data_IF_330000383740
#
_entry.id   IF_330000383740
#
_cell.length_a   1.000
_cell.length_b   1.000
_cell.length_c   1.000
_cell.angle_alpha   90.00
_cell.angle_beta   90.00
_cell.angle_gamma   90.00
#
_symmetry.space_group_name_H-M   'P 1'
#
loop_
_entity.id
_entity.type
_entity.pdbx_description
1 polymer ?
#
# COMPACT_ATOMS: atom_id res chain seq x y z
N UNK A 1 -38.28 12.82 -11.83
CA UNK A 1 -38.80 12.49 -10.40
C UNK A 1 -38.55 13.60 -9.49
N UNK A 2 -39.47 13.92 -8.82
CA UNK A 2 -40.28 15.24 -7.64
C UNK A 2 -40.05 14.82 -6.67
N UNK A 3 -39.47 14.83 -5.37
CA UNK A 3 -39.94 15.19 -4.28
C UNK A 3 -39.51 16.12 -3.19
N UNK A 4 -40.83 16.82 -2.95
CA UNK A 4 -41.25 18.05 -1.72
C UNK A 4 -40.24 19.29 -2.97
N UNK A 5 -41.28 19.51 -3.97
CA UNK A 5 -41.16 20.31 -5.24
C UNK A 5 -39.51 20.85 -5.53
N UNK A 6 -38.37 19.69 -5.55
CA UNK A 6 -37.82 20.03 -6.11
C UNK A 6 -36.85 18.87 -6.84
N UNK A 7 -36.56 19.26 -8.41
CA UNK A 7 -36.64 17.92 -9.36
C UNK A 7 -35.30 17.61 -9.11
N UNK A 8 -34.93 16.42 -9.32
CA UNK A 8 -33.92 15.53 -9.98
C UNK A 8 -33.72 15.67 -10.78
N UNK A 9 -32.21 16.19 -11.42
CA UNK A 9 -31.69 16.33 -12.00
C UNK A 9 -31.61 14.74 -13.19
N UNK A 10 -31.57 15.20 -14.27
CA UNK A 10 -31.69 13.77 -15.47
C UNK A 10 -30.90 13.43 -15.48
N UNK A 11 -30.41 11.87 -15.20
CA UNK A 11 -28.85 10.56 -15.47
C UNK A 11 -27.96 11.36 -16.03
N UNK A 12 -28.09 12.07 -17.40
CA UNK A 12 -27.17 12.75 -18.01
C UNK A 12 -26.26 13.74 -17.23
N UNK A 13 -27.14 14.83 -16.52
CA UNK A 13 -26.38 15.86 -15.79
C UNK A 13 -25.81 15.24 -14.42
N UNK A 14 -26.20 13.65 -13.77
CA UNK A 14 -25.16 13.34 -12.90
C UNK A 14 -24.01 12.64 -13.68
N UNK A 15 -24.09 12.25 -15.01
CA UNK A 15 -22.97 12.01 -15.46
C UNK A 15 -21.57 13.14 -15.87
N UNK A 16 -22.53 13.92 -16.24
CA UNK A 16 -21.68 15.33 -16.44
C UNK A 16 -20.95 15.71 -15.44
N UNK A 17 -21.37 15.76 -14.47
CA UNK A 17 -21.40 16.66 -13.19
C UNK A 17 -19.81 15.38 -12.72
N UNK A 18 -20.24 14.19 -12.82
CA UNK A 18 -19.36 12.70 -12.45
C UNK A 18 -17.98 13.43 -13.05
N UNK A 19 -18.08 13.90 -14.69
CA UNK A 19 -16.91 13.85 -15.22
C UNK A 19 -16.30 14.90 -15.38
N UNK A 20 -16.81 16.12 -14.88
CA UNK A 20 -16.21 17.30 -13.32
C UNK A 20 -15.70 17.28 -12.62
N UNK A 21 -16.14 16.48 -11.78
CA UNK A 21 -15.07 15.91 -10.51
C UNK A 21 -13.95 15.04 -11.07
N UNK A 22 -14.42 14.36 -12.08
CA UNK A 22 -12.94 13.59 -12.44
C UNK A 22 -12.11 14.09 -12.92
N UNK A 23 -12.31 15.29 -13.77
CA UNK A 23 -11.72 15.94 -14.66
C UNK A 23 -10.93 16.89 -13.52
N UNK A 24 -11.45 17.53 -12.28
CA UNK A 24 -11.17 18.16 -11.59
C UNK A 24 -10.00 17.13 -10.39
N UNK A 25 -10.50 16.49 -10.14
CA UNK A 25 -9.77 15.55 -9.06
C UNK A 25 -8.60 14.30 -10.02
N UNK A 26 -8.28 14.55 -11.40
CA UNK A 26 -7.70 14.10 -12.23
C UNK A 26 -7.54 12.77 -12.18
N UNK A 27 -8.26 11.87 -11.35
CA UNK A 27 -8.88 10.81 -11.42
C UNK A 27 -9.36 10.39 -13.21
N UNK A 28 -8.59 10.03 -14.09
CA UNK A 28 -8.96 9.76 -15.26
C UNK A 28 -9.09 8.23 -15.16
N UNK A 29 -10.58 7.84 -15.79
CA UNK A 29 -10.78 6.00 -15.52
C UNK A 29 -10.22 5.79 -17.23
N UNK A 30 -9.20 5.24 -17.42
CA UNK A 30 -9.11 4.16 -18.48
C UNK A 30 -9.96 3.47 -18.67
N UNK A 31 -10.45 3.45 -20.32
CA UNK A 31 -10.85 1.78 -20.54
C UNK A 31 -10.18 1.62 -22.03
N UNK A 32 -10.09 -0.03 -21.18
CA UNK A 32 -8.82 -1.15 -22.19
C UNK A 32 -9.91 -2.30 -22.68
N UNK A 33 -9.66 -2.97 -23.69
CA UNK A 33 -10.26 -3.98 -24.20
C UNK A 33 -9.18 -5.37 -23.43
N UNK A 34 -10.13 -6.23 -22.80
CA UNK A 34 -9.03 -7.79 -22.44
C UNK A 34 -8.92 -8.32 -23.31
N UNK A 35 -7.91 -9.08 -23.54
CA UNK A 35 -7.47 -10.26 -24.22
C UNK A 35 -9.08 -11.27 -24.90
N UNK A 36 -9.24 -11.15 -23.98
CA UNK A 36 -11.09 -12.24 -24.08
C UNK A 36 -12.24 -10.88 -24.98
N UNK A 37 -11.87 -9.54 -25.20
CA UNK A 37 -12.77 -8.39 -25.83
C UNK A 37 -13.82 -8.38 -24.56
N UNK A 38 -13.46 -8.42 -23.10
CA UNK A 38 -14.02 -7.63 -22.39
C UNK A 38 -13.52 -6.32 -22.33
N UNK A 39 -14.68 -5.51 -21.98
CA UNK A 39 -13.92 -3.79 -21.62
C UNK A 39 -13.59 -3.65 -20.36
N UNK A 40 -12.44 -3.20 -19.62
CA UNK A 40 -11.94 -3.38 -18.11
C UNK A 40 -11.87 -1.34 -18.23
N UNK A 41 -11.83 -1.23 -16.96
CA UNK A 41 -11.51 0.01 -16.32
C UNK A 41 -10.70 0.03 -15.14
N UNK A 42 -9.57 1.08 -15.59
CA UNK A 42 -8.38 1.63 -14.42
C UNK A 42 -8.09 2.72 -14.06
N UNK A 43 -7.57 2.86 -12.96
CA UNK A 43 -7.49 4.68 -12.95
C UNK A 43 -6.00 4.86 -13.13
N UNK A 44 -5.88 5.84 -13.68
CA UNK A 44 -4.50 6.24 -13.56
C UNK A 44 -3.26 6.32 -12.58
N UNK A 45 -2.57 5.39 -12.82
CA UNK A 45 -1.39 4.89 -11.99
C UNK A 45 -0.56 6.75 -11.37
N UNK A 46 -0.29 7.16 -12.15
CA UNK A 46 0.42 8.49 -12.69
C UNK A 46 -0.32 9.53 -11.84
N UNK A 47 -2.09 9.65 -12.57
CA UNK A 47 -2.92 10.18 -11.66
C UNK A 47 -3.23 9.87 -9.78
N UNK A 48 -3.25 8.88 -9.75
CA UNK A 48 -2.84 8.73 -8.53
C UNK A 48 -2.03 8.86 -7.34
N UNK A 49 -0.31 8.61 -7.99
CA UNK A 49 0.89 8.81 -7.45
C UNK A 49 0.65 10.68 -7.59
N UNK A 50 0.35 11.01 -8.39
CA UNK A 50 0.73 12.54 -8.69
C UNK A 50 0.09 13.02 -7.52
N UNK A 51 -1.75 12.66 -6.94
CA UNK A 51 -2.07 13.09 -6.01
C UNK A 51 -1.75 13.17 -4.34
N UNK A 52 -1.17 11.94 -4.53
CA UNK A 52 -0.27 11.29 -3.14
C UNK A 52 0.54 11.73 -2.62
N UNK A 53 1.59 12.07 -3.95
CA UNK A 53 2.48 12.98 -3.35
C UNK A 53 1.94 14.34 -3.43
N UNK A 54 1.48 15.09 -4.11
CA UNK A 54 0.67 16.72 -3.97
C UNK A 54 0.13 17.12 -2.63
N UNK A 55 -0.27 16.03 -1.75
CA UNK A 55 -0.75 15.62 -0.56
C UNK A 55 -0.19 15.99 0.84
N UNK A 56 -0.54 17.35 1.40
CA UNK A 56 0.61 17.46 2.31
C UNK A 56 0.08 16.96 3.46
N UNK A 57 -1.17 15.81 3.65
CA UNK A 57 -1.03 14.95 4.59
C UNK A 57 -0.77 13.91 4.68
N UNK A 58 -0.41 13.41 2.98
CA UNK A 58 0.11 11.91 2.67
C UNK A 58 1.77 11.84 2.55
N UNK A 59 2.13 13.12 1.92
CA UNK A 59 3.45 13.35 1.32
C UNK A 59 4.46 12.84 2.68
N UNK A 60 4.22 13.65 4.09
CA UNK A 60 4.70 13.29 4.65
C UNK A 60 5.52 11.78 5.51
N UNK A 61 4.28 11.49 5.18
CA UNK A 61 4.39 9.72 5.54
C UNK A 61 5.17 8.65 4.27
N UNK A 62 4.96 9.25 2.99
CA UNK A 62 6.48 8.51 1.82
C UNK A 62 7.54 8.39 2.32
N UNK A 63 8.09 7.42 2.10
CA UNK A 63 9.64 7.01 1.82
C UNK A 63 9.52 6.75 0.79
N UNK A 64 11.35 7.91 0.83
CA UNK A 64 11.67 8.16 -0.34
C UNK A 64 13.10 7.65 -0.53
N UNK A 65 13.78 7.23 0.44
CA UNK A 65 15.20 6.51 0.87
C UNK A 65 14.93 5.48 1.26
N UNK A 66 15.82 4.15 1.24
CA UNK A 66 16.17 3.22 2.34
C UNK A 66 16.11 3.47 3.67
N UNK A 67 15.90 2.84 4.44
CA UNK A 67 16.12 2.65 6.43
C UNK A 67 16.92 2.09 6.53
N UNK A 68 18.10 2.26 6.98
CA UNK A 68 18.78 1.19 7.57
C UNK A 68 18.44 1.55 8.79
N UNK A 69 18.40 0.71 9.56
CA UNK A 69 18.01 0.18 10.93
C UNK A 69 18.61 -1.25 11.52
N UNK A 70 19.36 -1.36 12.76
CA UNK A 70 19.86 -2.21 13.82
C UNK A 70 18.42 -2.80 14.91
N UNK A 71 17.51 -2.32 14.39
CA UNK A 71 16.04 -2.97 15.37
C UNK A 71 15.32 -4.03 14.07
N UNK A 72 13.93 -3.94 14.71
CA UNK A 72 13.20 -5.01 13.71
C UNK A 72 12.61 -3.87 12.26
N UNK A 73 12.42 -5.42 12.11
CA UNK A 73 11.88 -5.02 10.83
C UNK A 73 10.34 -5.00 10.24
N UNK A 74 9.53 -3.81 10.06
CA UNK A 74 8.25 -3.68 10.17
C UNK A 74 7.87 -2.26 8.48
N UNK A 75 8.77 -2.01 7.91
CA UNK A 75 8.73 -1.08 6.86
C UNK A 75 9.11 -2.14 5.74
N UNK A 76 8.79 -1.35 4.43
CA UNK A 76 9.34 -2.25 3.11
C UNK A 76 10.77 -1.09 2.61
N UNK A 77 10.99 0.45 2.95
CA UNK A 77 11.80 0.84 3.25
C UNK A 77 13.59 0.02 3.90
N UNK A 78 13.22 -0.86 5.06
CA UNK A 78 13.95 -1.48 5.86
C UNK A 78 14.37 -2.62 4.96
N UNK A 79 13.93 -3.40 3.99
CA UNK A 79 13.90 -4.39 3.02
C UNK A 79 15.02 -4.61 2.51
N UNK A 80 15.58 -5.84 2.30
CA UNK A 80 17.79 -6.12 1.53
C UNK A 80 17.35 -5.65 0.09
N UNK A 81 15.87 -5.71 -0.36
CA UNK A 81 16.30 -5.24 -1.72
C UNK A 81 15.60 -3.72 -1.79
N UNK A 82 15.35 -3.24 -1.18
CA UNK A 82 15.86 -1.69 -1.39
C UNK A 82 17.14 -1.09 -1.09
N UNK A 83 17.53 -2.20 0.58
CA UNK A 83 18.79 -1.44 0.58
C UNK A 83 20.28 -1.43 -0.59
N UNK A 84 19.87 -3.01 -0.85
CA UNK A 84 20.71 -3.58 -1.65
C UNK A 84 20.69 -4.20 -2.87
N UNK A 85 19.55 -4.51 -3.34
CA UNK A 85 19.35 -5.50 -4.84
C UNK A 85 18.79 -4.24 -5.64
N UNK A 86 18.44 -3.61 -5.52
CA UNK A 86 17.89 -2.80 -6.27
C UNK A 86 19.27 -2.56 -7.23
N UNK A 87 19.20 -2.20 -8.81
CA UNK A 87 20.25 -1.77 -9.98
C UNK A 87 20.54 -0.24 -9.14
N UNK A 88 21.32 0.24 -9.44
CA UNK A 88 21.68 2.04 -9.72
C UNK A 88 20.92 2.79 -10.45
N UNK A 89 20.69 2.48 -11.14
CA UNK A 89 19.55 3.56 -12.01
C UNK A 89 17.91 3.27 -11.28
N UNK A 90 17.58 2.39 -10.63
CA UNK A 90 16.56 2.49 -9.86
C UNK A 90 16.62 2.62 -8.06
N UNK A 91 17.97 3.05 -7.74
CA UNK A 91 18.17 3.49 -6.53
C UNK A 91 17.29 5.24 -6.32
N UNK A 92 17.60 5.85 -4.95
CA UNK A 92 17.03 7.80 -4.80
C UNK A 92 18.44 7.91 -5.85
N UNK A 93 18.46 8.51 -6.76
CA UNK A 93 19.13 9.45 -7.44
C UNK A 93 19.97 10.67 -7.00
N UNK A 94 19.31 11.16 -6.17
CA UNK A 94 19.53 12.78 -5.54
C UNK A 94 18.85 12.94 -4.09
N UNK A 95 19.95 13.22 -3.10
CA UNK A 95 19.16 14.05 -1.70
C UNK A 95 18.84 15.26 -1.71
N UNK A 96 18.31 16.17 -1.00
CA UNK A 96 18.14 17.58 -0.61
C UNK A 96 18.64 17.54 0.85
N UNK A 97 20.23 18.50 0.99
CA UNK A 97 20.48 19.06 2.47
C UNK A 97 20.70 20.62 1.98
N UNK A 98 20.35 21.36 3.03
CA UNK A 98 20.48 22.76 2.96
C UNK A 98 19.97 23.40 1.71
N UNK A 99 18.73 23.00 1.56
CA UNK A 99 18.60 23.27 -0.29
C UNK A 99 19.24 22.96 -1.20
N UNK A 100 20.07 22.59 -0.95
CA UNK A 100 20.92 22.10 -2.03
C UNK A 100 20.88 20.43 -2.58
N UNK A 101 21.08 20.32 -3.85
CA UNK A 101 21.19 19.03 -4.14
C UNK A 101 22.24 18.52 -5.06
N UNK A 102 21.91 17.36 -3.81
CA UNK A 102 23.54 15.90 -4.33
C UNK A 102 22.90 14.79 -4.98
N UNK A 103 23.85 14.85 -5.89
CA UNK A 103 23.51 13.52 -6.88
C UNK A 103 24.65 12.45 -6.59
N UNK A 104 23.94 11.08 -7.31
CA UNK A 104 25.21 9.55 -6.77
C UNK A 104 25.75 10.35 -8.08
N UNK A 105 27.38 9.73 -7.65
CA UNK A 105 28.31 9.57 -8.65
C UNK A 105 28.62 11.26 -8.87
N UNK A 106 28.07 12.51 -8.17
CA UNK A 106 28.93 13.95 -8.29
C UNK A 106 29.56 14.05 -7.28
N UNK A 107 31.14 14.38 -7.57
CA UNK A 107 32.25 15.01 -6.42
C UNK A 107 31.04 16.45 -5.28
N UNK A 108 31.68 15.47 -4.38
CA UNK A 108 30.97 16.47 -2.46
C UNK A 108 32.23 16.74 -2.44
N UNK A 109 32.10 17.92 -1.98
CA UNK A 109 33.73 18.68 -1.04
C UNK A 109 32.68 18.98 0.42
N UNK A 110 33.41 18.05 1.10
CA UNK A 110 32.90 18.12 2.94
C UNK A 110 32.87 19.38 3.30
N UNK A 111 32.44 19.68 4.45
CA UNK A 111 33.23 21.01 5.21
C UNK A 111 34.67 20.68 5.94
N UNK A 112 34.85 19.38 6.09
CA UNK A 112 36.19 19.49 6.20
C UNK A 112 37.61 19.63 5.18
N UNK A 113 36.81 20.01 4.22
CA UNK A 113 37.44 19.77 2.77
C UNK A 113 37.94 18.64 2.43
N UNK A 114 37.42 17.11 2.74
CA UNK A 114 37.30 16.46 1.92
C UNK A 114 36.63 15.89 0.61
N UNK A 115 37.37 15.78 -0.21
CA UNK A 115 36.55 15.05 -1.64
C UNK A 115 35.94 13.78 -1.22
N UNK A 116 34.32 13.81 -1.59
CA UNK A 116 33.98 12.55 -2.06
C UNK A 116 32.61 12.36 -2.50
N UNK A 117 32.82 11.25 -3.31
CA UNK A 117 31.80 10.46 -4.28
C UNK A 117 30.48 9.74 -3.93
N UNK A 118 29.32 10.18 -3.87
CA UNK A 118 28.19 9.74 -3.07
C UNK A 118 27.88 7.97 -4.08
N UNK A 119 27.47 7.65 -3.65
CA UNK A 119 27.89 6.28 -4.38
C UNK A 119 25.89 5.32 -3.65
N UNK A 120 25.41 6.16 -2.71
CA UNK A 120 24.06 5.59 -2.05
C UNK A 120 23.44 6.15 -0.90
N UNK A 121 22.64 6.74 -1.05
CA UNK A 121 21.97 7.73 -0.17
C UNK A 121 20.54 6.58 0.75
N UNK A 122 20.72 6.79 1.71
CA UNK A 122 19.70 6.32 2.74
C UNK A 122 19.58 7.15 3.93
N UNK A 123 18.43 6.35 4.97
CA UNK A 123 17.42 6.88 6.02
C UNK A 123 18.27 6.22 6.90
N UNK A 124 18.99 6.67 8.28
CA UNK A 124 19.35 6.22 9.79
C UNK A 124 18.69 7.37 10.78
N UNK A 125 18.25 7.17 11.86
CA UNK A 125 17.67 7.93 12.70
C UNK A 125 16.88 9.13 12.33
N UNK A 126 16.04 9.12 11.35
CA UNK A 126 15.88 10.35 10.26
C UNK A 126 15.82 11.21 9.83
N UNK A 127 17.90 10.89 9.95
CA UNK A 127 18.91 11.39 9.30
C UNK A 127 19.16 11.11 7.47
N UNK A 128 19.48 11.80 6.56
CA UNK A 128 20.03 10.84 5.35
C UNK A 128 21.36 11.31 5.84
N UNK A 129 22.12 9.81 4.89
CA UNK A 129 23.51 9.72 5.05
C UNK A 129 23.59 9.08 3.40
N UNK A 130 24.67 9.19 3.32
CA UNK A 130 25.40 8.39 2.19
C UNK A 130 26.65 7.53 2.25
N UNK A 131 26.64 6.64 1.46
CA UNK A 131 27.99 5.85 1.14
C UNK A 131 29.06 6.37 0.39
N UNK A 132 29.91 7.14 0.60
CA UNK A 132 30.49 7.47 -0.23
C UNK A 132 32.23 6.89 -1.03
N UNK A 133 32.81 7.30 -1.76
CA UNK A 133 34.20 7.05 -2.10
C UNK A 133 34.91 8.15 -1.68
N UNK A 134 36.27 7.79 -1.21
CA UNK A 134 36.97 9.48 -1.44
C UNK A 134 38.26 9.14 -1.80
N UNK A 135 38.49 9.92 -2.79
CA UNK A 135 39.41 9.85 -3.51
C UNK A 135 40.51 9.96 -2.78
N UNK A 136 41.90 10.07 -3.09
CA UNK A 136 43.08 9.92 -2.48
C UNK A 136 44.03 11.33 -3.17
N UNK A 137 43.37 12.95 -3.13
CA UNK A 137 43.74 13.81 -3.29
C UNK A 137 43.42 14.85 -2.63
N UNK A 138 44.60 15.23 -2.57
CA UNK A 138 45.41 16.54 -1.96
C UNK A 138 45.12 17.85 -2.24
N UNK A 139 44.47 18.77 -1.20
CA UNK A 139 45.00 20.34 -2.04
C UNK A 139 43.25 21.03 -2.08
N UNK A 140 42.32 20.50 -1.01
CA UNK A 140 41.23 21.23 -0.70
C UNK A 140 41.63 21.85 0.55
N UNK A 141 40.84 22.99 1.00
CA UNK A 141 40.97 23.61 2.29
C UNK A 141 39.63 23.37 3.42
N UNK A 142 39.62 23.74 4.03
CA UNK A 142 38.77 23.50 5.19
C UNK A 142 37.56 24.97 5.13
N UNK A 143 36.25 24.53 4.45
CA UNK A 143 35.71 25.60 4.26
C UNK A 143 34.20 25.96 5.35
N UNK A 144 33.79 24.81 6.09
CA UNK A 144 32.88 24.93 6.90
C UNK A 144 31.50 24.68 6.58
N UNK A 145 31.59 24.61 5.03
CA UNK A 145 30.32 24.43 4.40
C UNK A 145 30.58 23.39 3.23
N UNK A 146 29.48 22.63 3.32
CA UNK A 146 29.35 21.42 1.83
C UNK A 146 29.08 21.88 0.42
N UNK A 147 30.27 21.46 -0.68
CA UNK A 147 29.89 21.97 -1.43
C UNK A 147 29.45 21.39 -2.81
N UNK A 148 28.72 21.23 -3.74
CA UNK A 148 27.96 20.81 -4.91
C UNK A 148 29.03 20.83 -5.81
N UNK A 149 29.38 19.59 -6.78
CA UNK A 149 30.01 19.69 -8.06
C UNK A 149 30.46 20.84 -8.39
N UNK A 150 29.25 21.80 -8.93
CA UNK A 150 29.65 22.81 -9.61
C UNK A 150 30.33 24.19 -8.90
N UNK A 151 30.56 23.94 -7.51
CA UNK A 151 30.98 24.87 -6.53
C UNK A 151 32.17 24.86 -5.85
N UNK A 152 32.77 23.25 -6.62
CA UNK A 152 33.89 22.84 -6.13
C UNK A 152 34.92 23.44 -6.87
N UNK A 153 36.46 24.23 -6.21
CA UNK A 153 37.17 24.39 -6.85
C UNK A 153 38.59 23.84 -6.53
N UNK A 154 39.19 23.65 -7.58
CA UNK A 154 40.72 23.17 -7.33
C UNK A 154 41.56 23.50 -8.20
N UNK A 155 42.95 23.77 -7.38
CA UNK A 155 43.59 24.85 -7.70
C UNK A 155 43.92 26.21 -8.32
N UNK A 156 42.65 26.63 -8.06
CA UNK A 156 42.37 27.96 -8.61
C UNK A 156 41.50 28.01 -9.78
N UNK A 157 41.25 26.74 -10.21
CA UNK A 157 40.29 26.41 -11.56
C UNK A 157 39.21 25.60 -10.99
N UNK A 158 37.52 25.32 -11.77
CA UNK A 158 36.69 24.74 -11.14
C UNK A 158 37.16 23.29 -11.41
N UNK A 159 36.44 22.29 -10.73
CA UNK A 159 36.71 20.87 -11.23
C UNK A 159 36.00 20.13 -11.87
N UNK A 160 35.00 21.19 -12.43
CA UNK A 160 34.28 20.33 -13.44
C UNK A 160 35.35 21.07 -15.08
N UNK A 161 36.15 22.09 -15.12
CA UNK A 161 37.03 22.02 -16.30
C UNK A 161 38.09 21.30 -16.04
N UNK A 162 38.59 21.11 -14.71
CA UNK A 162 40.21 20.11 -15.00
C UNK A 162 39.78 18.65 -14.89
N UNK A 163 38.58 18.05 -14.29
CA UNK A 163 38.03 16.74 -14.76
C UNK A 163 37.52 16.49 -16.24
N UNK A 164 36.78 17.64 -17.00
CA UNK A 164 36.40 17.49 -18.50
C UNK A 164 35.35 16.88 -18.34
N UNK A 165 34.55 17.16 -16.98
CA UNK A 165 33.08 16.73 -16.97
C UNK A 165 32.84 15.29 -16.76
N UNK A 166 33.85 15.01 -16.50
CA UNK A 166 34.47 13.35 -16.50
C UNK A 166 34.45 12.70 -14.93
N UNK A 167 33.69 11.46 -14.82
CA UNK A 167 34.79 10.31 -13.81
C UNK A 167 34.82 8.95 -14.72
N UNK A 168 35.75 7.97 -14.13
CA UNK A 168 35.99 6.92 -14.66
C UNK A 168 36.01 5.65 -13.85
N UNK A 169 35.28 4.95 -13.84
CA UNK A 169 35.03 3.54 -13.32
C UNK A 169 35.83 2.25 -13.72
N UNK A 170 36.90 1.74 -13.50
CA UNK A 170 37.79 0.76 -13.43
C UNK A 170 37.19 -0.12 -13.31
N UNK A 171 37.32 -1.56 -13.96
CA UNK A 171 36.88 -2.68 -13.11
C UNK A 171 38.17 -3.64 -13.03
N UNK A 172 39.45 -2.81 -12.56
CA UNK A 172 40.59 -4.29 -12.31
C UNK A 172 40.97 -4.91 -13.86
N UNK A 173 40.22 -5.03 -14.90
CA UNK A 173 40.42 -5.97 -15.60
C UNK A 173 41.12 -5.09 -17.01
N UNK A 174 40.86 -3.55 -16.81
CA UNK A 174 41.69 -2.68 -18.01
C UNK A 174 40.25 -2.26 -18.71
N UNK A 175 39.14 -2.35 -18.58
CA UNK A 175 37.85 -1.65 -19.04
C UNK A 175 38.14 -0.30 -18.36
N UNK A 176 37.47 0.60 -18.99
CA UNK A 176 37.02 1.93 -18.13
C UNK A 176 35.83 2.41 -18.79
N UNK A 177 34.80 2.77 -17.69
CA UNK A 177 33.11 3.22 -18.02
C UNK A 177 33.59 4.81 -17.68
N UNK A 178 33.03 5.19 -19.02
CA UNK A 178 32.90 7.03 -18.85
C UNK A 178 31.53 7.11 -17.65
N UNK A 179 31.44 7.82 -16.55
CA UNK A 179 30.29 8.58 -15.95
C UNK A 179 30.36 9.89 -16.51
N UNK A 180 29.24 10.27 -16.59
CA UNK A 180 29.34 11.79 -17.60
C UNK A 180 28.67 12.80 -15.89
N UNK A 181 29.29 13.82 -16.23
CA UNK A 181 29.51 14.75 -14.94
C UNK A 181 28.37 15.84 -16.03
N UNK A 182 28.02 16.90 -15.11
CA UNK A 182 27.15 16.60 -14.03
C UNK A 182 26.15 15.23 -14.59
N UNK A 183 25.62 14.78 -13.09
CA UNK A 183 24.30 14.16 -13.77
C UNK A 183 23.62 14.48 -14.30
N UNK A 184 23.34 13.17 -15.27
CA UNK A 184 22.17 13.22 -16.23
C UNK A 184 20.68 13.99 -15.72
N UNK A 185 20.37 13.69 -14.63
CA UNK A 185 19.51 13.85 -13.71
C UNK A 185 19.09 15.22 -13.82
N UNK A 186 20.25 15.82 -13.19
CA UNK A 186 20.14 17.50 -13.28
C UNK A 186 19.40 17.91 -14.28
N UNK A 187 19.90 18.05 -15.48
CA UNK A 187 18.85 18.58 -16.63
C UNK A 187 17.51 17.88 -16.42
N UNK A 188 17.21 16.89 -16.02
CA UNK A 188 15.51 16.38 -16.04
C UNK A 188 14.84 16.82 -15.03
N UNK A 189 15.64 16.91 -13.75
CA UNK A 189 15.16 17.37 -12.62
C UNK A 189 14.98 18.83 -13.29
N UNK A 190 15.77 19.80 -13.66
CA UNK A 190 14.98 20.92 -13.64
C UNK A 190 15.48 22.16 -12.22
N UNK A 191 15.93 21.67 -11.61
CA UNK A 191 15.92 22.68 -10.17
C UNK A 191 15.08 22.04 -9.26
N UNK A 192 14.31 20.72 -9.31
CA UNK A 192 12.76 20.19 -8.85
C UNK A 192 13.89 18.50 -7.88
N UNK A 193 12.90 18.58 -6.79
CA UNK A 193 13.39 17.06 -6.36
C UNK A 193 12.93 16.09 -6.69
N UNK A 194 13.72 14.96 -6.90
CA UNK A 194 13.71 13.75 -7.31
C UNK A 194 13.09 13.18 -6.51
N UNK A 195 11.93 12.83 -6.48
CA UNK A 195 11.15 11.28 -5.37
C UNK A 195 11.39 10.08 -6.24
N UNK A 196 12.24 8.67 -5.52
CA UNK A 196 12.26 7.71 -5.63
C UNK A 196 11.00 7.03 -5.35
N UNK A 197 10.15 6.68 -5.49
CA UNK A 197 9.23 5.78 -4.73
C UNK A 197 8.74 4.74 -5.50
N UNK A 198 9.47 3.56 -4.73
CA UNK A 198 8.95 1.86 -5.30
C UNK A 198 7.44 1.72 -5.20
N UNK A 199 7.07 1.35 -6.56
CA UNK A 199 5.36 0.33 -6.34
C UNK A 199 5.54 -0.77 -6.18
N UNK A 200 5.23 -1.52 -5.32
CA UNK A 200 4.84 -3.25 -5.09
C UNK A 200 3.86 -3.57 -5.88
N UNK A 201 3.35 -4.47 -6.81
CA UNK A 201 2.48 -4.75 -7.68
C UNK A 201 2.20 -6.00 -6.90
N UNK A 202 1.30 -6.57 -6.25
CA UNK A 202 0.93 -7.49 -5.99
C UNK A 202 -0.87 -8.54 -6.72
N UNK A 203 -0.32 -9.25 -7.30
CA UNK A 203 -1.42 -10.32 -8.37
C UNK A 203 -2.51 -10.86 -7.20
N UNK A 204 -3.51 -10.29 -6.67
CA UNK A 204 -4.37 -11.00 -5.45
C UNK A 204 -5.06 -12.13 -6.42
N UNK A 205 -4.64 -13.52 -6.33
CA UNK A 205 -5.40 -14.47 -6.44
C UNK A 205 -5.78 -15.11 -5.05
N UNK A 206 -6.97 -14.77 -4.87
CA UNK A 206 -7.86 -15.34 -3.47
C UNK A 206 -8.32 -16.57 -3.63
N UNK A 207 -7.08 -17.83 -3.19
CA UNK A 207 -7.51 -19.21 -3.01
C UNK A 207 -7.04 -19.45 -1.62
N UNK A 208 -7.08 -18.98 -0.94
CA UNK A 208 -6.44 -19.73 0.66
C UNK A 208 -7.98 -20.49 0.90
N UNK A 209 -9.34 -20.35 1.06
CA UNK A 209 -10.22 -20.87 1.54
C UNK A 209 -10.75 -22.63 1.51
N UNK A 210 -10.09 -22.43 0.38
CA UNK A 210 -10.13 -23.75 -0.27
C UNK A 210 -9.38 -24.92 0.75
N UNK A 211 -8.65 -25.11 1.80
CA UNK A 211 -7.71 -25.48 2.93
C UNK A 211 -8.36 -25.93 4.04
N UNK A 212 -9.53 -24.39 4.36
CA UNK A 212 -9.89 -24.61 5.76
C UNK A 212 -11.25 -25.57 5.28
N UNK A 213 -11.20 -26.55 4.37
CA UNK A 213 -13.00 -26.87 4.09
C UNK A 213 -12.88 -28.45 3.69
N UNK A 214 -11.83 -29.02 4.14
CA UNK A 214 -12.12 -30.46 4.56
C UNK A 214 -12.75 -30.84 4.94
N UNK A 215 -13.73 -30.42 6.53
CA UNK A 215 -14.30 -31.10 6.66
C UNK A 215 -15.82 -31.51 6.72
N UNK A 216 -15.83 -32.84 6.82
CA UNK A 216 -16.77 -33.67 6.16
C UNK A 216 -18.33 -32.86 6.05
N UNK A 217 -18.96 -32.59 4.98
CA UNK A 217 -19.88 -31.86 4.51
C UNK A 217 -21.33 -33.06 5.66
N UNK A 218 -20.96 -34.05 6.65
CA UNK A 218 -21.70 -34.10 7.20
C UNK A 218 -21.68 -33.20 8.54
N UNK A 219 -20.48 -32.49 9.17
CA UNK A 219 -20.23 -32.10 10.36
C UNK A 219 -20.50 -30.36 10.06
N UNK A 220 -21.03 -30.09 8.99
CA UNK A 220 -21.29 -28.76 8.71
C UNK A 220 -21.96 -27.58 9.61
N UNK A 221 -23.23 -28.64 9.81
CA UNK A 221 -24.13 -27.95 10.39
C UNK A 221 -24.16 -28.12 12.16
N UNK A 222 -23.14 -29.29 12.73
CA UNK A 222 -22.33 -29.02 13.54
C UNK A 222 -21.14 -28.20 14.04
N UNK A 223 -20.52 -28.12 12.71
CA UNK A 223 -19.43 -26.50 12.96
C UNK A 223 -20.17 -25.48 13.06
N UNK A 224 -21.13 -25.11 12.31
CA UNK A 224 -21.71 -23.99 12.58
C UNK A 224 -22.39 -23.92 13.84
N UNK A 225 -23.25 -24.69 14.74
CA UNK A 225 -23.82 -24.47 15.79
C UNK A 225 -22.67 -24.23 17.07
N UNK A 226 -21.11 -24.71 16.89
CA UNK A 226 -19.88 -24.33 18.15
C UNK A 226 -19.37 -22.88 17.80
N UNK A 227 -19.43 -22.73 16.34
CA UNK A 227 -18.99 -21.12 15.74
C UNK A 227 -19.86 -20.18 16.22
N UNK A 228 -20.61 -20.38 16.09
CA UNK A 228 -22.34 -19.52 16.76
C UNK A 228 -21.86 -19.32 18.89
N UNK A 229 -21.77 -20.63 19.18
CA UNK A 229 -21.88 -20.76 20.74
C UNK A 229 -20.40 -20.35 21.14
N UNK A 230 -19.06 -20.33 20.72
CA UNK A 230 -18.23 -19.88 20.87
C UNK A 230 -18.11 -18.52 21.55
N UNK A 231 -17.24 -18.68 22.69
CA UNK A 231 -16.67 -17.23 23.59
C UNK A 231 -16.06 -16.55 22.92
N UNK A 232 -16.43 -15.65 22.52
CA UNK A 232 -14.59 -15.01 21.53
C UNK A 232 -14.17 -13.61 22.98
N UNK A 233 -15.24 -13.61 24.07
CA UNK A 233 -14.55 -13.15 25.27
C UNK A 233 -13.09 -13.21 25.12
N UNK A 234 -11.62 -12.21 24.79
CA UNK A 234 -10.41 -12.55 24.96
C UNK A 234 -9.67 -12.67 23.91
N UNK A 235 -10.62 -12.67 22.60
CA UNK A 235 -9.67 -13.14 21.00
C UNK A 235 -9.79 -11.75 20.54
N UNK A 236 -10.41 -10.59 20.64
CA UNK A 236 -10.22 -9.16 20.14
C UNK A 236 -10.91 -9.78 18.61
N UNK A 237 -11.33 -10.16 18.52
CA UNK A 237 -12.11 -10.45 17.14
C UNK A 237 -13.94 -10.13 16.97
N UNK A 238 -14.35 -9.56 16.16
CA UNK A 238 -15.59 -9.26 16.37
C UNK A 238 -16.54 -10.92 16.43
N UNK A 239 -18.36 -10.33 16.57
CA UNK A 239 -19.28 -12.00 16.47
C UNK A 239 -18.78 -12.68 15.73
N UNK A 240 -18.61 -13.73 15.47
CA UNK A 240 -18.93 -14.68 14.35
C UNK A 240 -19.59 -15.13 13.75
N UNK A 241 -19.93 -14.50 12.19
CA UNK A 241 -20.73 -15.31 11.45
C UNK A 241 -21.01 -16.67 11.04
N UNK A 242 -20.68 -17.46 12.03
CA UNK A 242 -20.90 -18.95 11.06
C UNK A 242 -21.57 -19.56 10.19
N UNK A 243 -22.96 -18.18 10.12
CA UNK A 243 -23.75 -19.18 8.79
C UNK A 243 -23.67 -18.72 7.55
N UNK A 244 -22.84 -17.36 7.44
CA UNK A 244 -22.13 -17.24 6.62
C UNK A 244 -21.17 -17.67 6.01
N UNK A 245 -20.20 -18.15 7.28
CA UNK A 245 -18.72 -18.66 6.43
C UNK A 245 -19.19 -20.25 6.25
N UNK A 246 -20.11 -20.76 6.55
CA UNK A 246 -20.59 -22.06 5.96
C UNK A 246 -21.04 -21.99 4.94
N UNK A 247 -21.84 -21.23 4.50
CA UNK A 247 -22.37 -21.20 3.04
C UNK A 247 -21.55 -20.37 2.37
N UNK A 248 -20.45 -19.48 2.37
CA UNK A 248 -19.63 -19.42 1.47
C UNK A 248 -18.27 -19.41 1.72
N UNK A 249 -18.17 -20.89 1.79
CA UNK A 249 -16.96 -21.48 2.24
C UNK A 249 -15.66 -21.47 1.33
N UNK A 250 -16.11 -21.22 0.22
CA UNK A 250 -14.89 -21.31 -1.23
C UNK A 250 -15.01 -19.84 -1.21
N UNK A 251 -15.21 -19.15 -0.73
CA UNK A 251 -15.17 -17.68 -1.01
C UNK A 251 -14.68 -16.37 0.10
N UNK A 252 -14.35 -17.29 1.33
CA UNK A 252 -14.19 -16.36 2.27
C UNK A 252 -12.72 -15.61 2.80
N UNK A 253 -13.16 -14.42 2.72
CA UNK A 253 -12.00 -13.28 3.00
C UNK A 253 -10.85 -13.72 4.00
N UNK A 254 -10.23 -13.11 3.92
CA UNK A 254 -8.84 -12.67 4.85
C UNK A 254 -8.91 -12.98 6.30
N UNK A 255 -10.04 -12.29 6.75
CA UNK A 255 -10.24 -12.04 7.88
C UNK A 255 -11.08 -13.31 8.49
N UNK A 256 -12.01 -13.62 7.98
CA UNK A 256 -12.65 -14.87 8.23
C UNK A 256 -11.54 -15.96 8.13
N UNK A 257 -10.71 -16.05 7.33
CA UNK A 257 -9.48 -17.35 7.52
C UNK A 257 -8.67 -17.29 8.94
N UNK A 258 -8.40 -16.15 9.43
CA UNK A 258 -8.19 -15.48 10.61
C UNK A 258 -8.64 -16.01 11.63
N UNK A 259 -9.83 -15.50 11.57
CA UNK A 259 -10.74 -15.99 12.53
C UNK A 259 -10.73 -17.55 13.11
N UNK A 260 -11.12 -18.03 11.64
CA UNK A 260 -11.35 -19.79 11.56
C UNK A 260 -9.77 -20.48 12.34
N UNK A 261 -8.73 -20.02 11.81
CA UNK A 261 -7.47 -20.77 12.55
C UNK A 261 -7.61 -20.75 13.88
N UNK A 262 -7.46 -19.26 14.36
CA UNK A 262 -7.61 -19.06 15.56
C UNK A 262 -8.60 -20.03 16.82
N UNK A 263 -9.73 -20.49 15.96
CA UNK A 263 -10.73 -20.96 16.75
C UNK A 263 -10.61 -22.30 16.14
N UNK A 264 -10.29 -22.83 15.10
CA UNK A 264 -10.43 -24.57 14.93
C UNK A 264 -9.97 -25.33 15.76
N UNK A 265 -8.77 -24.99 16.68
CA UNK A 265 -8.40 -25.93 18.00
C UNK A 265 -9.34 -26.15 18.60
N UNK A 266 -9.89 -25.53 19.44
CA UNK A 266 -11.30 -25.36 20.29
C UNK A 266 -12.44 -26.26 19.44
N UNK A 267 -13.13 -25.83 18.40
CA UNK A 267 -14.30 -26.37 17.76
C UNK A 267 -14.04 -27.12 16.70
N UNK A 268 -12.97 -27.69 15.71
CA UNK A 268 -12.85 -28.21 15.25
C UNK A 268 -11.83 -30.12 15.84
N UNK A 269 -11.16 -29.53 16.49
CA UNK A 269 -9.92 -30.97 16.69
C UNK A 269 -10.64 -32.22 17.01
N UNK A 270 -11.69 -32.21 17.78
CA UNK A 270 -12.22 -33.29 18.35
C UNK A 270 -13.61 -34.28 16.84
N UNK A 271 -13.96 -33.64 15.74
CA UNK A 271 -13.98 -33.93 14.91
C UNK A 271 -13.08 -34.73 13.71
N UNK A 272 -12.03 -34.15 13.49
CA UNK A 272 -10.60 -34.20 12.61
C UNK A 272 -10.06 -35.61 13.34
N UNK A 273 -9.65 -35.99 11.83
CA UNK A 273 -9.04 -37.55 11.83
C UNK A 273 -7.66 -36.91 12.67
N UNK A 274 -6.74 -38.18 13.20
CA UNK A 274 -5.67 -37.69 13.08
C UNK A 274 -4.37 -37.09 12.90
N UNK A 275 -4.63 -37.13 11.00
CA UNK A 275 -4.11 -36.94 10.13
C UNK A 275 -4.64 -35.44 9.61
N UNK A 276 -6.06 -35.00 9.35
CA UNK A 276 -6.14 -33.85 9.54
C UNK A 276 -6.00 -32.85 10.22
N UNK A 277 -6.33 -33.54 12.09
CA UNK A 277 -6.03 -32.74 12.96
C UNK A 277 -4.21 -32.12 12.92
N UNK A 278 -2.88 -33.18 12.58
CA UNK A 278 -1.69 -32.81 12.73
C UNK A 278 -1.21 -31.40 11.35
N UNK A 279 -2.65 -31.37 10.20
CA UNK A 279 -2.26 -30.88 9.35
C UNK A 279 -2.59 -29.08 9.59
N UNK A 280 -3.92 -29.28 10.62
CA UNK A 280 -4.55 -27.84 11.41
C UNK A 280 -3.35 -27.63 11.87
N UNK A 281 -2.41 -28.55 13.33
CA UNK A 281 -2.11 -27.87 14.12
C UNK A 281 -0.73 -27.34 13.51
N UNK A 282 0.07 -27.37 11.80
CA UNK A 282 0.95 -27.21 11.30
C UNK A 282 0.46 -25.71 10.93
N UNK A 283 -0.73 -25.55 10.48
CA UNK A 283 -1.20 -24.47 9.91
C UNK A 283 -1.82 -23.11 10.69
N UNK A 284 -2.06 -23.69 11.85
CA UNK A 284 -2.24 -22.72 13.45
C UNK A 284 -0.74 -22.09 13.68
N UNK A 285 -0.10 -23.56 13.71
CA UNK A 285 1.99 -22.86 13.90
C UNK A 285 2.23 -21.48 13.09
N UNK A 286 2.27 -22.41 11.73
CA UNK A 286 2.46 -21.13 10.46
C UNK A 286 1.81 -19.99 10.35
N UNK A 287 0.77 -20.18 10.87
CA UNK A 287 -0.01 -18.71 10.23
C UNK A 287 0.16 -17.58 10.70
N UNK A 288 0.70 -17.55 12.67
CA UNK A 288 1.02 -16.57 13.20
C UNK A 288 2.30 -16.08 12.86
N UNK A 289 3.18 -16.61 11.75
CA UNK A 289 4.33 -16.02 10.82
C UNK A 289 4.20 -15.58 10.14
N UNK A 290 2.74 -16.14 9.38
CA UNK A 290 2.87 -15.15 7.61
C UNK A 290 1.92 -13.83 7.89
N UNK A 291 1.60 -13.64 9.20
CA UNK A 291 0.93 -12.20 9.71
C UNK A 291 1.12 -11.79 10.47
N UNK A 292 2.58 -11.87 10.88
CA UNK A 292 3.36 -10.97 11.58
C UNK A 292 3.60 -9.91 11.20
N UNK A 293 3.27 -8.59 12.08
CA UNK A 293 4.01 -7.26 11.29
C UNK A 293 5.42 -6.40 11.18
N UNK A 294 5.75 -7.73 12.71
CA UNK A 294 7.18 -6.53 13.23
C UNK A 294 7.74 -7.85 13.57
N UNK A 295 9.22 -7.75 12.59
CA UNK A 295 10.24 -9.05 12.38
C UNK A 295 11.42 -8.65 13.37
N UNK A 296 11.72 -9.13 14.62
CA UNK A 296 12.73 -8.74 15.87
C UNK A 296 14.74 -9.49 15.08
N UNK A 297 14.67 -10.49 14.92
CA UNK A 297 15.55 -11.34 14.36
C UNK A 297 15.04 -11.78 12.78
N UNK A 298 15.72 -11.48 12.38
CA UNK A 298 15.06 -11.81 10.56
C UNK A 298 15.87 -13.16 10.75
N UNK A 299 17.04 -14.01 11.12
CA UNK A 299 17.87 -14.87 11.07
C UNK A 299 16.99 -16.02 11.74
N UNK A 300 16.87 -15.39 13.22
CA UNK A 300 15.61 -17.09 13.82
C UNK A 300 14.50 -17.45 13.37
N UNK A 301 13.75 -15.70 12.49
CA UNK A 301 12.30 -15.98 12.17
C UNK A 301 12.49 -16.73 11.04
N UNK A 302 13.71 -16.43 10.31
CA UNK A 302 13.57 -17.61 8.86
C UNK A 302 13.98 -19.06 9.07
N UNK A 303 14.70 -19.20 10.10
CA UNK A 303 14.57 -20.54 10.47
C UNK A 303 13.59 -21.21 10.72
N UNK A 304 12.82 -20.26 12.08
CA UNK A 304 11.37 -20.50 12.51
C UNK A 304 10.44 -20.98 11.02
N UNK A 305 10.37 -19.99 10.50
CA UNK A 305 9.26 -19.96 9.41
C UNK A 305 9.79 -21.38 8.11
N UNK A 306 10.83 -21.93 8.08
CA UNK A 306 11.38 -22.43 7.04
C UNK A 306 11.17 -23.88 7.61
N UNK A 307 11.02 -24.34 9.06
CA UNK A 307 10.73 -25.38 9.60
C UNK A 307 9.12 -25.88 9.64
N UNK A 308 8.43 -24.27 10.16
CA UNK A 308 6.99 -24.42 10.03
C UNK A 308 6.23 -24.82 8.15
N UNK A 309 6.57 -24.10 7.31
CA UNK A 309 6.74 -24.22 5.96
C UNK A 309 6.78 -25.66 5.85
N UNK A 310 7.68 -26.34 6.24
CA UNK A 310 8.38 -27.30 5.80
C UNK A 310 7.65 -28.63 7.11
N UNK A 311 7.14 -28.62 7.70
CA UNK A 311 6.06 -29.35 8.85
C UNK A 311 4.88 -29.25 8.58
N UNK A 312 4.41 -28.17 7.69
CA UNK A 312 2.93 -28.01 7.27
C UNK A 312 3.15 -29.14 5.99
N UNK A 313 3.93 -28.40 5.08
CA UNK A 313 4.22 -29.20 3.63
C UNK A 313 4.06 -30.90 3.57
N UNK A 314 4.80 -31.38 4.85
CA UNK A 314 5.23 -32.83 4.72
C UNK A 314 3.97 -33.48 5.08
N UNK A 315 2.70 -32.62 6.46
CA UNK A 315 1.36 -33.35 6.75
C UNK A 315 0.54 -33.09 5.91
N UNK A 316 0.50 -32.02 5.15
CA UNK A 316 -0.25 -32.00 4.04
C UNK A 316 -0.03 -33.45 2.34
N UNK A 317 0.81 -33.56 2.09
CA UNK A 317 1.55 -34.27 1.23
C UNK A 317 1.39 -35.86 1.39
N UNK A 318 1.67 -36.07 3.15
CA UNK A 318 1.18 -37.63 3.61
C UNK A 318 -0.10 -37.59 3.56
N UNK A 319 -1.18 -37.03 3.67
CA UNK A 319 -2.34 -37.00 3.04
C UNK A 319 -2.88 -37.41 1.92
N UNK A 320 -2.46 -36.20 0.85
CA UNK A 320 -2.26 -36.38 -0.21
C UNK A 320 -0.98 -35.27 -1.19
N UNK A 321 -0.25 -35.90 -2.47
CA UNK A 321 -0.06 -35.75 -3.00
C UNK A 321 -0.04 -34.26 -4.39
N UNK A 322 -1.35 -34.36 -4.40
CA UNK A 322 -1.97 -33.40 -5.62
C UNK A 322 -2.11 -32.13 -4.83
N UNK A 323 -1.86 -31.73 -3.56
CA UNK A 323 -1.13 -30.05 -3.20
C UNK A 323 -0.41 -29.54 -4.31
N UNK A 324 1.06 -30.40 -4.53
CA UNK A 324 2.10 -29.98 -5.41
C UNK A 324 1.12 -28.85 -6.50
N UNK A 325 -0.18 -28.91 -6.85
CA UNK A 325 -0.75 -28.80 -8.14
C UNK A 325 -1.29 -27.41 -8.04
N UNK A 326 -1.14 -26.88 -6.40
CA UNK A 326 -1.90 -25.55 -6.63
C UNK A 326 -0.62 -24.75 -5.87
N UNK A 327 -0.90 -23.52 -6.72
CA UNK A 327 0.34 -22.42 -6.83
C UNK A 327 0.81 -21.78 -5.53
N UNK A 328 -0.60 -21.46 -4.44
CA UNK A 328 -0.27 -21.16 -3.09
C UNK A 328 0.77 -22.10 -2.22
N UNK A 329 0.71 -23.31 -2.89
CA UNK A 329 1.93 -24.46 -1.83
C UNK A 329 3.08 -23.71 -2.24
N UNK A 330 3.37 -23.49 -3.56
CA UNK A 330 4.45 -23.11 -4.20
C UNK A 330 4.45 -21.72 -4.02
N UNK A 331 3.90 -20.88 -3.67
CA UNK A 331 4.63 -19.68 -3.24
C UNK A 331 5.13 -19.49 -1.91
N UNK A 332 4.31 -20.69 -0.89
CA UNK A 332 4.59 -20.68 -0.04
C UNK A 332 6.35 -21.02 0.63
N UNK A 333 6.79 -22.24 -0.54
CA UNK A 333 7.94 -22.46 -0.41
C UNK A 333 9.23 -20.47 -0.86
N UNK A 334 8.73 -20.20 -1.32
CA UNK A 334 9.24 -18.42 -1.91
C UNK A 334 8.97 -17.42 -0.65
N UNK A 335 8.24 -17.84 0.32
CA UNK A 335 7.88 -17.01 1.18
C UNK A 335 9.19 -16.83 2.34
N UNK A 336 9.92 -17.85 2.66
CA UNK A 336 10.92 -17.12 3.32
C UNK A 336 12.00 -16.02 2.55
N UNK A 337 12.38 -16.14 1.49
CA UNK A 337 12.98 -15.76 0.21
C UNK A 337 12.34 -14.28 -0.08
N UNK A 338 11.07 -14.36 -0.33
CA UNK A 338 10.30 -13.32 -0.15
C UNK A 338 10.60 -12.24 1.27
N UNK A 339 10.31 -12.84 2.32
CA UNK A 339 10.46 -11.46 3.75
C UNK A 339 11.83 -11.38 3.39
N UNK A 340 13.06 -12.13 3.56
CA UNK A 340 14.37 -11.16 3.27
C UNK A 340 14.29 -10.14 2.19
N UNK A 341 14.12 -10.45 1.04
CA UNK A 341 13.41 -9.33 0.11
C UNK A 341 12.61 -7.73 0.54
N UNK A 342 12.13 -8.15 0.87
CA UNK A 342 10.46 -7.31 1.11
C UNK A 342 10.15 -6.85 2.53
N UNK A 343 10.49 -7.25 3.68
CA UNK A 343 10.17 -7.57 4.95
C UNK A 343 9.12 -8.45 4.86
N UNK A 344 8.58 -8.02 6.49
CA UNK A 344 7.25 -8.97 7.04
C UNK A 344 6.24 -9.06 5.56
N UNK A 345 5.55 -10.39 5.49
CA UNK A 345 4.80 -10.56 4.66
C UNK A 345 3.37 -9.72 4.51
N UNK A 346 3.21 -9.41 6.02
CA UNK A 346 1.32 -8.53 6.06
C UNK A 346 2.18 -6.94 5.00
N UNK A 347 3.29 -6.69 5.14
CA UNK A 347 3.24 -5.36 4.40
C UNK A 347 2.95 -5.31 2.77
N UNK A 348 3.26 -6.49 2.42
CA UNK A 348 2.68 -6.76 0.74
C UNK A 348 1.29 -7.53 1.07
N UNK A 349 0.32 -7.76 1.96
CA UNK A 349 -0.66 -7.88 1.83
C UNK A 349 -1.89 -6.78 1.03
N UNK A 350 -2.79 -7.49 0.22
CA UNK A 350 -3.39 -6.45 -0.65
C UNK A 350 -4.68 -5.75 0.10
N UNK A 351 -4.93 -6.56 1.55
CA UNK A 351 -6.49 -6.14 2.79
C UNK A 351 -5.27 -4.61 3.02
N UNK A 352 -4.47 -4.58 3.07
CA UNK A 352 -3.85 -3.11 3.38
C UNK A 352 -3.46 -2.12 2.20
N UNK A 353 -3.17 -3.17 1.14
CA UNK A 353 -3.32 -1.61 -0.16
C UNK A 353 -4.76 -1.35 -0.75
N UNK A 354 -5.86 -2.54 -0.52
CA UNK A 354 -6.79 -2.58 -1.00
C UNK A 354 -7.78 -1.48 -0.64
N UNK A 355 -7.48 -0.73 0.89
CA UNK A 355 -7.98 -0.03 1.58
C UNK A 355 -8.76 1.05 1.25
N UNK A 356 -7.28 1.74 -0.07
CA UNK A 356 -7.99 2.50 -0.84
C UNK A 356 -8.64 2.25 -2.32
N UNK A 357 -9.58 1.31 -2.62
CA UNK A 357 -10.96 1.11 -3.41
C UNK A 357 -11.80 1.23 -3.13
N UNK A 358 -12.73 2.76 -2.79
CA UNK A 358 -14.19 3.09 -3.15
C UNK A 358 -13.99 4.79 -3.35
N UNK A 359 -14.65 5.70 -3.80
CA UNK A 359 -14.71 7.20 -3.12
C UNK A 359 -15.76 7.31 -2.37
N UNK A 360 -15.20 7.93 -1.26
CA UNK A 360 -15.87 9.57 -0.32
C UNK A 360 -14.83 10.68 -0.29
N UNK A 361 -15.64 11.87 -0.32
CA UNK A 361 -15.24 12.84 -0.50
C UNK A 361 -14.85 14.00 0.82
N UNK A 362 -13.56 14.64 0.75
CA UNK A 362 -13.55 15.05 2.11
C UNK A 362 -13.68 16.91 1.33
N UNK A 363 -14.66 17.83 2.30
CA UNK A 363 -14.73 19.07 1.76
C UNK A 363 -14.41 20.17 3.08
N UNK A 364 -13.52 21.12 2.08
CA UNK A 364 -13.33 22.42 3.06
C UNK A 364 -13.15 23.89 2.69
N UNK A 365 -14.61 24.88 3.61
CA UNK A 365 -14.53 25.61 3.56
C UNK A 365 -13.15 26.99 4.04
N UNK A 366 -12.89 27.79 2.89
CA UNK A 366 -12.32 28.93 3.80
C UNK A 366 -12.96 29.71 4.55
N UNK A 367 -12.36 29.78 5.39
CA UNK A 367 -12.34 31.13 6.31
C UNK A 367 -11.46 31.06 7.72
N UNK A 368 -10.78 31.91 8.39
CA UNK A 368 -9.96 31.52 9.10
C UNK A 368 -10.40 31.28 10.87
N UNK A 369 -11.05 30.84 11.38
CA UNK A 369 -11.56 30.13 12.49
C UNK A 369 -12.57 28.81 12.16
N UNK A 370 -12.72 28.25 11.26
CA UNK A 370 -13.73 27.09 11.28
C UNK A 370 -12.75 25.92 11.13
N UNK A 371 -13.71 24.89 11.92
CA UNK A 371 -13.14 23.63 12.25
C UNK A 371 -13.56 22.57 10.93
N UNK A 372 -12.23 22.04 10.51
CA UNK A 372 -12.04 21.00 9.25
C UNK A 372 -13.68 20.17 9.72
N UNK A 373 -13.95 20.09 8.53
CA UNK A 373 -15.16 19.01 8.56
C UNK A 373 -15.19 17.43 7.56
N UNK A 374 -15.78 16.88 7.61
CA UNK A 374 -15.70 15.43 7.21
C UNK A 374 -17.08 14.89 7.04
N UNK A 375 -17.64 14.95 5.84
CA UNK A 375 -18.85 14.27 4.66
C UNK A 375 -18.68 13.34 4.02
N UNK A 376 -19.98 12.63 4.11
CA UNK A 376 -20.55 11.60 2.72
C UNK A 376 -21.27 12.53 2.59
N UNK A 377 -20.87 12.61 0.87
CA UNK A 377 -21.70 13.00 0.11
C UNK A 377 -23.50 12.17 -0.46
N UNK A 378 -24.27 13.25 0.04
CA UNK A 378 -26.11 12.50 0.09
C UNK A 378 -26.22 12.92 -1.29
N UNK A 379 -26.04 14.08 -1.88
CA UNK A 379 -26.92 14.31 -3.00
C UNK A 379 -25.80 15.84 -3.80
N UNK A 380 -25.75 16.19 -5.05
CA UNK A 380 -25.20 16.85 -5.67
C UNK A 380 -26.10 17.98 -6.07
N UNK A 381 -26.03 19.27 -6.06
CA UNK A 381 -27.04 20.56 -6.61
C UNK A 381 -26.39 21.44 -7.08
N UNK A 382 -27.42 21.73 -8.49
CA UNK A 382 -27.32 22.76 -9.53
C UNK A 382 -28.09 24.06 -8.70
N UNK A 383 -27.06 25.17 -8.69
CA UNK A 383 -27.90 26.23 -8.23
C UNK A 383 -27.45 27.16 -9.89
N UNK A 384 -28.92 27.18 -10.18
CA UNK A 384 -28.97 28.21 -11.52
C UNK A 384 -28.98 29.60 -11.67
N UNK A 385 -27.95 30.78 -11.67
CA UNK A 385 -28.29 31.92 -11.77
C UNK A 385 -28.36 32.36 -12.92
N UNK A 386 -28.74 32.97 -13.23
CA UNK A 386 -29.17 34.25 -15.09
C UNK A 386 -27.66 33.91 -16.07
N UNK A 387 -26.44 33.79 -15.11
CA UNK A 387 -25.12 33.83 -15.71
C UNK A 387 -24.44 32.76 -15.57
N UNK A 388 -24.51 31.90 -14.67
CA UNK A 388 -23.70 30.72 -14.07
C UNK A 388 -24.49 29.89 -13.14
N UNK A 389 -24.29 28.31 -13.43
CA UNK A 389 -24.40 27.41 -12.69
C UNK A 389 -23.42 27.15 -11.27
N UNK A 390 -24.01 26.76 -10.42
CA UNK A 390 -22.68 26.79 -9.19
C UNK A 390 -23.41 25.23 -9.10
N UNK A 391 -22.52 24.49 -8.09
CA UNK A 391 -22.43 23.47 -8.11
C UNK A 391 -22.78 23.43 -6.33
N UNK A 392 -23.48 23.17 -5.57
CA UNK A 392 -23.57 22.47 -4.32
C UNK A 392 -23.50 20.78 -3.81
N UNK A 393 -22.60 20.29 -2.89
CA UNK A 393 -22.81 19.65 -2.64
C UNK A 393 -23.48 19.45 -1.28
N UNK A 394 -24.87 18.26 -0.77
CA UNK A 394 -25.18 18.26 0.58
C UNK A 394 -24.76 17.11 0.87
N UNK A 395 -23.78 17.43 2.14
CA UNK A 395 -23.25 16.11 2.85
C UNK A 395 -23.83 15.83 4.44
N UNK A 396 -23.88 14.81 4.98
CA UNK A 396 -24.07 14.32 6.46
C UNK A 396 -22.60 14.26 6.81
N UNK A 397 -22.13 14.91 7.58
CA UNK A 397 -20.88 15.16 8.31
C UNK A 397 -21.02 14.32 9.51
N UNK A 398 -19.15 14.10 9.17
CA UNK A 398 -18.82 13.23 9.94
C UNK A 398 -18.00 13.38 11.29
N UNK A 399 -18.16 13.20 12.39
CA UNK A 399 -17.10 13.50 13.88
C UNK A 399 -15.51 13.51 13.62
N UNK A 400 -14.48 14.21 14.20
CA UNK A 400 -13.63 14.31 13.78
C UNK A 400 -12.79 12.93 13.20
N UNK A 401 -11.74 12.51 13.20
CA UNK A 401 -11.12 11.78 12.45
C UNK A 401 -9.77 11.39 13.46
N UNK A 402 -10.24 10.71 14.19
CA UNK A 402 -8.93 10.15 15.54
C UNK A 402 -8.04 9.01 14.89
N UNK A 403 -6.94 9.09 14.44
CA UNK A 403 -5.87 8.71 13.63
C UNK A 403 -6.42 7.49 12.94
N UNK A 404 -7.17 7.73 12.29
CA UNK A 404 -8.15 7.37 10.68
C UNK A 404 -8.46 6.13 11.20
N UNK A 405 -8.97 5.37 12.21
CA UNK A 405 -9.36 4.36 12.52
C UNK A 405 -11.02 4.44 12.59
N UNK A 406 -11.68 5.56 12.97
CA UNK A 406 -13.05 5.27 12.66
C UNK A 406 -13.57 6.50 12.60
N UNK A 407 -14.99 6.78 11.72
CA UNK A 407 -15.94 7.91 11.48
C UNK A 407 -16.95 7.16 11.95
N UNK A 408 -17.81 8.47 12.91
CA UNK A 408 -19.02 8.44 13.29
C UNK A 408 -19.92 9.61 12.57
N UNK A 409 -21.17 9.02 11.73
CA UNK A 409 -22.68 9.93 11.26
C UNK A 409 -22.79 10.65 12.48
N UNK A 410 -22.43 12.34 12.47
CA UNK A 410 -23.57 13.82 13.07
C UNK A 410 -24.58 13.30 12.44
N UNK A 411 -25.40 14.20 12.74
CA UNK A 411 -26.76 14.77 13.07
C UNK A 411 -26.67 15.63 11.71
N UNK A 412 -25.34 16.32 11.45
CA UNK A 412 -25.15 17.74 11.24
C UNK A 412 -25.25 17.43 9.30
N UNK A 413 -26.19 18.13 8.77
CA UNK A 413 -26.25 17.98 7.12
C UNK A 413 -25.94 19.81 6.61
N UNK A 414 -24.63 19.49 5.86
CA UNK A 414 -23.91 20.78 5.15
C UNK A 414 -23.92 20.93 3.98
N UNK A 415 -24.38 22.26 3.32
CA UNK A 415 -24.33 22.63 1.93
C UNK A 415 -23.04 23.49 1.61
N UNK A 416 -22.16 22.48 0.52
CA UNK A 416 -20.74 23.08 0.65
C UNK A 416 -20.59 23.08 -1.02
N UNK A 417 -19.64 24.95 -1.85
CA UNK A 417 -19.96 24.44 -3.09
C UNK A 417 -18.86 23.14 -3.23
N UNK A 418 -18.66 23.11 -4.58
CA UNK A 418 -17.89 22.01 -5.23
C UNK A 418 -16.57 22.34 -5.58
N UNK A 419 -16.24 23.49 -5.49
CA UNK A 419 -14.71 24.13 -5.23
C UNK A 419 -13.99 24.24 -3.97
N UNK A 420 -14.86 24.13 -3.03
CA UNK A 420 -14.53 24.10 -2.02
C UNK A 420 -14.56 22.22 -1.28
N UNK A 421 -13.92 21.54 -2.18
CA UNK A 421 -14.03 20.06 -1.89
C UNK A 421 -11.94 19.96 -2.03
N UNK A 422 -11.05 19.70 -1.05
CA UNK A 422 -9.81 19.42 -0.78
C UNK A 422 -9.33 18.11 -0.91
N UNK A 423 -10.03 16.72 -0.99
CA UNK A 423 -10.00 15.36 -1.24
C UNK A 423 -10.41 14.64 -1.39
N UNK A 424 -10.58 13.02 -1.72
CA UNK A 424 -11.65 12.04 -1.41
C UNK A 424 -11.01 11.05 -0.62
N UNK A 425 -12.01 10.40 0.29
CA UNK A 425 -11.62 9.29 1.25
C UNK A 425 -12.35 8.04 1.05
N UNK A 426 -12.08 6.77 1.05
CA UNK A 426 -12.82 5.74 1.33
C UNK A 426 -13.28 5.56 2.65
N UNK A 427 -14.27 5.10 2.81
CA UNK A 427 -15.02 4.72 4.09
C UNK A 427 -15.62 3.68 4.08
N UNK A 428 -15.77 2.66 4.71
CA UNK A 428 -16.85 1.68 4.65
C UNK A 428 -17.43 1.47 6.31
N UNK A 429 -18.61 1.23 5.73
CA UNK A 429 -19.98 0.87 6.94
C UNK A 429 -19.65 0.17 7.83
N UNK A 430 -19.32 0.05 8.93
CA UNK A 430 -19.13 -0.96 9.81
C UNK A 430 -20.85 -1.51 10.09
N UNK A 431 -21.27 -2.60 9.29
CA UNK A 431 -22.46 -3.08 9.26
C UNK A 431 -22.87 -3.89 10.81
N UNK A 432 -21.57 -4.54 11.28
CA UNK A 432 -21.90 -5.07 12.68
C UNK A 432 -22.24 -4.52 13.74
N UNK A 433 -21.55 -2.56 14.00
CA UNK A 433 -22.22 -2.49 14.81
C UNK A 433 -23.75 -1.58 14.74
N UNK A 434 -23.74 -0.95 12.93
CA UNK A 434 -24.69 -0.60 12.87
C UNK A 434 -26.25 -1.56 12.87
N UNK A 435 -25.83 -2.61 12.87
CA UNK A 435 -27.30 -3.27 13.09
C UNK A 435 -28.01 -3.47 11.66
N UNK A 436 -27.70 -3.38 11.08
CA UNK A 436 -27.82 -2.84 9.45
C UNK A 436 -28.92 -4.30 9.21
N UNK A 437 -29.67 -4.06 8.49
CA UNK A 437 -31.02 -5.01 7.90
C UNK A 437 -30.44 -5.54 6.28
N UNK A 438 -30.03 -6.94 6.47
CA UNK A 438 -29.26 -7.26 5.33
C UNK A 438 -30.32 -8.10 4.45
N UNK A 439 -31.10 -6.74 3.19
CA UNK A 439 -32.07 -6.53 2.32
C UNK A 439 -31.28 -7.18 1.06
N UNK A 440 -31.80 -8.43 0.45
CA UNK A 440 -31.38 -8.59 -0.58
C UNK A 440 -32.10 -7.39 -2.12
N UNK A 441 -31.09 -6.53 -2.16
CA UNK A 441 -31.31 -5.42 -3.07
C UNK A 441 -31.19 -5.80 -4.29
N UNK A 442 -30.37 -6.39 -4.90
CA UNK A 442 -29.63 -6.57 -6.58
C UNK A 442 -29.06 -7.79 -6.41
N UNK A 443 -29.32 -8.15 -7.73
CA UNK A 443 -28.58 -9.71 -8.22
C UNK A 443 -26.91 -9.10 -8.36
N UNK A 444 -25.73 -10.05 -7.76
CA UNK A 444 -24.29 -9.90 -7.87
C UNK A 444 -23.91 -9.89 -9.12
N UNK A 445 -22.81 -8.96 -9.00
CA UNK A 445 -22.19 -9.51 -10.20
C UNK A 445 -20.76 -9.83 -10.17
N UNK A 446 -20.92 -11.19 -11.16
CA UNK A 446 -19.88 -12.18 -10.72
C UNK A 446 -18.95 -11.92 -12.30
N UNK A 447 -18.19 -10.87 -12.82
CA UNK A 447 -17.45 -11.27 -13.44
C UNK A 447 -18.29 -11.02 -14.43
N UNK A 448 -18.82 -9.29 -14.04
CA UNK A 448 -19.42 -8.49 -14.73
C UNK A 448 -20.97 -9.08 -15.80
N UNK A 449 -21.50 -10.57 -15.13
CA UNK A 449 -22.23 -10.72 -15.39
C UNK A 449 -23.38 -10.65 -14.40
N UNK A 450 -25.20 -10.07 -14.19
CA UNK A 450 -25.36 -10.27 -13.78
C UNK A 450 -26.19 -11.67 -13.23
N UNK A 451 -26.02 -12.37 -11.48
CA UNK A 451 -25.84 -13.89 -11.63
C UNK A 451 -27.38 -13.56 -10.87
N UNK A 452 -28.23 -14.90 -10.99
CA UNK A 452 -29.66 -15.00 -9.92
C UNK A 452 -29.06 -14.71 -8.50
N UNK A 453 -27.82 -14.36 -7.76
CA UNK A 453 -27.45 -14.86 -6.76
C UNK A 453 -27.52 -13.52 -6.33
N UNK A 454 -28.84 -12.67 -5.30
CA UNK A 454 -29.16 -11.73 -4.89
C UNK A 454 -28.23 -11.38 -3.91
N UNK A 455 -27.24 -10.18 -3.72
CA UNK A 455 -26.30 -9.55 -2.92
C UNK A 455 -27.77 -8.40 -1.92
N UNK A 456 -26.91 -8.75 -0.76
CA UNK A 456 -28.00 -7.71 0.40
C UNK A 456 -27.16 -6.15 0.35
#
# INVERSE_FOLDING_TARGET
>A
MTVCDIQLSAWLTVRSAREGIHTFLKSQIKTETSPFGKPCFSLSIQGILSQDLANPLVSPHLEYYPEKTDGPYYKFSQSKKWLEELAPQHRAQMCEVDEEHYYLFEPVELASGLLVVPIFFYSQESQIYSKCIAPQIKGFMKDNKLKSYAKIQFNGYKLAEECADALYEHDGKGNQKKIQLPDPWRKKADGRIIRNVPITLYANKQDPPSLAWQVNVSDRGRFEMKMSNSRVTGLNIPPINANGMVKHNKSLGGKDFKVLVQVAPFTCFKYLTPEHRAIWTALCELVPFIFVTKINNMEEYQTQLKAQIQNFIYHCVKVTGQWVNKPKFHHLLHLPESILCFGPASLCSTEKSVRFKSPSMRFWKGDVLSLRRIGSVQSLWEYHSRSRSKFYIHFNEFNELYSMREVSRTRTKQYVNVNEIEACINVQHNCDKGNCPIRKTKPSLIERQETEIMTA
#
